data_IF_427623692830
#
_entry.id   IF_427623692830
#
_cell.length_a   1.000
_cell.length_b   1.000
_cell.length_c   1.000
_cell.angle_alpha   90.00
_cell.angle_beta   90.00
_cell.angle_gamma   90.00
#
_symmetry.space_group_name_H-M   'P 1'
#
loop_
_entity.id
_entity.type
_entity.pdbx_description
1 polymer ?
#
# COMPACT_ATOMS: atom_id res chain seq x y z
N UNK A 1 -4.62 -5.11 19.86
CA UNK A 1 -5.24 -4.85 18.64
C UNK A 1 -4.99 -6.39 18.81
N UNK A 2 -6.80 -6.79 18.84
CA UNK A 2 -6.84 -8.48 18.60
C UNK A 2 -7.05 -8.66 17.45
N UNK A 3 -5.89 -9.56 16.69
CA UNK A 3 -6.20 -10.15 15.51
C UNK A 3 -7.89 -11.08 15.15
N UNK A 4 -8.29 -10.52 14.56
CA UNK A 4 -9.93 -11.04 14.12
C UNK A 4 -9.54 -13.04 14.16
N UNK A 5 -10.32 -13.66 14.81
CA UNK A 5 -10.14 -15.43 14.29
C UNK A 5 -9.94 -15.91 12.98
N UNK A 6 -10.54 -15.16 12.16
CA UNK A 6 -10.36 -15.10 10.68
C UNK A 6 -9.13 -14.94 10.31
N UNK A 7 -8.27 -13.66 10.61
CA UNK A 7 -7.12 -13.92 10.02
C UNK A 7 -6.29 -14.62 10.54
N UNK A 8 -6.19 -14.85 11.67
CA UNK A 8 -5.47 -16.09 12.19
C UNK A 8 -5.66 -17.74 11.57
N UNK A 9 -6.87 -17.59 11.37
CA UNK A 9 -7.00 -19.06 10.70
C UNK A 9 -6.91 -19.22 9.13
N UNK A 10 -6.86 -18.06 8.63
CA UNK A 10 -6.00 -17.79 7.01
C UNK A 10 -4.52 -17.80 7.03
N UNK A 11 -3.94 -17.12 8.13
CA UNK A 11 -2.54 -17.05 8.40
C UNK A 11 -2.18 -18.76 8.81
N UNK A 12 -2.75 -19.58 9.44
CA UNK A 12 -2.35 -20.68 9.60
C UNK A 12 -2.83 -21.84 8.25
N UNK A 13 -3.91 -21.76 7.21
CA UNK A 13 -3.63 -22.07 6.10
C UNK A 13 -2.56 -21.71 5.14
N UNK A 14 -2.13 -20.46 5.21
CA UNK A 14 -1.05 -20.37 4.51
C UNK A 14 0.32 -20.93 5.23
N UNK A 15 0.39 -20.83 6.32
CA UNK A 15 1.77 -21.44 6.89
C UNK A 15 1.53 -23.01 6.11
N UNK A 16 0.49 -23.58 6.49
CA UNK A 16 0.11 -25.32 6.00
C UNK A 16 0.48 -25.39 4.66
N UNK A 17 0.41 -24.30 3.66
CA UNK A 17 0.60 -24.18 2.07
C UNK A 17 2.37 -24.32 1.49
N UNK A 18 2.44 -23.30 2.93
CA UNK A 18 3.99 -22.83 2.63
C UNK A 18 5.20 -24.22 3.18
N UNK A 19 4.04 -24.99 4.04
CA UNK A 19 5.36 -26.10 4.16
C UNK A 19 4.73 -26.99 3.00
N UNK A 20 4.00 -26.65 2.21
CA UNK A 20 4.14 -28.10 0.53
C UNK A 20 5.23 -27.43 -0.11
N UNK A 21 6.11 -29.04 0.27
CA UNK A 21 7.53 -28.39 -0.87
C UNK A 21 7.35 -28.19 -2.60
N UNK A 22 6.22 -28.61 -3.21
CA UNK A 22 5.61 -27.87 -4.26
C UNK A 22 5.22 -26.52 -4.36
N UNK A 23 5.13 -25.82 -3.47
CA UNK A 23 4.36 -24.56 -3.10
C UNK A 23 5.85 -23.82 -2.90
N UNK A 24 7.27 -23.63 -3.17
CA UNK A 24 8.45 -23.29 -3.87
C UNK A 24 8.43 -21.94 -4.48
N UNK A 25 7.81 -21.10 -3.60
CA UNK A 25 7.55 -19.27 -3.66
C UNK A 25 9.28 -19.38 -3.92
N UNK A 26 10.13 -18.82 -4.88
CA UNK A 26 11.07 -18.35 -5.18
C UNK A 26 11.21 -17.28 -4.32
N UNK A 27 10.65 -16.87 -2.81
CA UNK A 27 10.20 -15.81 -2.33
C UNK A 27 11.57 -14.35 -2.50
N UNK A 28 12.51 -15.24 -2.58
CA UNK A 28 13.75 -13.90 -2.52
C UNK A 28 13.38 -13.67 -4.17
N UNK A 29 13.45 -14.67 -5.52
CA UNK A 29 13.22 -13.76 -6.74
C UNK A 29 11.88 -12.78 -7.16
N UNK A 30 10.70 -13.58 -6.64
CA UNK A 30 9.56 -12.74 -6.66
C UNK A 30 10.04 -11.49 -5.75
N UNK A 31 10.61 -11.14 -4.30
CA UNK A 31 10.48 -9.97 -3.65
C UNK A 31 11.59 -9.03 -4.67
N UNK A 32 12.69 -9.39 -5.40
CA UNK A 32 13.50 -8.78 -6.26
C UNK A 32 12.76 -8.05 -7.11
N UNK A 33 12.37 -8.86 -7.97
CA UNK A 33 11.14 -8.63 -9.02
C UNK A 33 10.61 -7.36 -8.78
N UNK A 34 9.60 -8.06 -7.37
CA UNK A 34 8.65 -6.60 -7.61
C UNK A 34 8.99 -5.19 -6.93
N UNK A 35 10.73 -5.52 -6.39
CA UNK A 35 11.22 -4.10 -5.73
C UNK A 35 11.31 -3.36 -7.81
N UNK A 36 11.53 -4.22 -8.16
CA UNK A 36 12.09 -3.62 -9.79
C UNK A 36 11.05 -3.31 -10.43
N UNK A 37 9.97 -3.98 -10.37
CA UNK A 37 8.64 -3.23 -10.48
C UNK A 37 8.01 -2.02 -10.48
N UNK A 38 8.54 -1.72 -9.10
CA UNK A 38 8.35 -0.38 -8.17
C UNK A 38 9.42 0.73 -8.63
N UNK A 39 10.42 0.36 -8.80
CA UNK A 39 11.34 1.58 -9.66
C UNK A 39 11.45 1.62 -11.03
N UNK A 40 10.65 0.50 -12.34
CA UNK A 40 10.30 1.31 -13.14
C UNK A 40 8.76 1.81 -13.10
N UNK A 41 8.13 1.66 -12.21
CA UNK A 41 6.50 2.61 -12.29
C UNK A 41 6.83 4.18 -12.21
N UNK A 42 8.43 4.16 -10.67
CA UNK A 42 9.29 5.67 -10.37
C UNK A 42 9.38 6.30 -11.98
N UNK A 43 10.30 5.42 -13.03
CA UNK A 43 11.32 6.00 -13.95
C UNK A 43 9.76 6.38 -14.88
N UNK A 44 8.86 5.42 -15.17
CA UNK A 44 7.73 6.10 -15.52
C UNK A 44 7.09 7.35 -15.47
N UNK A 45 7.07 7.73 -14.27
CA UNK A 45 6.44 8.91 -13.66
C UNK A 45 7.54 10.19 -14.18
N UNK A 46 8.70 9.81 -13.19
CA UNK A 46 9.80 10.79 -13.68
C UNK A 46 9.86 11.05 -14.98
N UNK A 47 9.83 9.76 -15.75
CA UNK A 47 9.72 10.74 -17.42
C UNK A 47 8.80 11.11 -17.88
N UNK A 48 7.57 11.00 -17.37
CA UNK A 48 6.34 11.60 -17.79
C UNK A 48 6.42 13.36 -16.86
N UNK A 49 6.98 13.44 -15.66
CA UNK A 49 7.31 14.63 -15.27
C UNK A 49 8.14 15.46 -16.08
N UNK A 50 9.54 15.06 -16.29
CA UNK A 50 10.36 15.67 -17.42
C UNK A 50 9.90 16.28 -18.53
N UNK A 51 9.15 15.18 -19.06
CA UNK A 51 9.26 15.28 -20.88
C UNK A 51 7.77 16.59 -20.96
N UNK A 52 6.72 16.34 -19.51
CA UNK A 52 5.68 17.82 -19.98
C UNK A 52 6.70 19.29 -19.25
N UNK A 53 7.40 19.07 -18.17
CA UNK A 53 8.52 20.21 -17.87
C UNK A 53 8.66 20.64 -18.76
N UNK A 54 10.15 20.02 -19.92
CA UNK A 54 10.89 20.45 -20.43
C UNK A 54 10.76 20.24 -21.96
N UNK A 55 9.52 19.72 -22.32
CA UNK A 55 8.59 19.44 -23.55
C UNK A 55 10.10 19.00 -24.39
N UNK A 56 10.36 18.20 -23.79
CA UNK A 56 11.59 17.35 -24.81
C UNK A 56 10.98 15.52 -24.78
N UNK A 57 10.37 15.55 -25.81
CA UNK A 57 9.57 14.19 -26.27
C UNK A 57 10.56 12.91 -25.91
N UNK A 58 11.78 12.92 -25.90
CA UNK A 58 12.16 11.55 -25.52
C UNK A 58 12.27 10.88 -24.05
N UNK A 59 11.71 11.90 -23.41
CA UNK A 59 11.13 11.38 -22.17
C UNK A 59 9.81 10.18 -22.32
N UNK A 60 9.43 10.37 -23.08
CA UNK A 60 7.89 9.88 -23.50
C UNK A 60 8.43 8.28 -23.95
N UNK A 61 9.40 8.38 -25.49
CA UNK A 61 9.77 6.98 -25.23
C UNK A 61 10.82 6.44 -24.33
N UNK A 62 11.46 7.04 -23.57
CA UNK A 62 11.52 6.55 -21.84
C UNK A 62 10.38 5.67 -21.42
N UNK A 63 9.33 6.36 -21.09
CA UNK A 63 8.36 6.25 -20.35
C UNK A 63 7.68 5.12 -21.17
N UNK A 64 7.58 4.96 -22.43
CA UNK A 64 6.79 3.79 -23.08
C UNK A 64 7.62 2.48 -23.10
N UNK A 65 9.04 2.50 -23.47
CA UNK A 65 10.44 1.32 -23.07
C UNK A 65 9.86 0.62 -21.67
N UNK A 66 10.30 1.92 -20.60
CA UNK A 66 10.25 1.37 -19.48
C UNK A 66 9.00 0.66 -18.60
N UNK A 67 7.59 1.09 -19.72
CA UNK A 67 6.36 0.54 -19.24
C UNK A 67 5.87 -0.85 -19.96
N UNK A 68 6.50 -0.75 -21.14
CA UNK A 68 6.68 -2.48 -21.50
C UNK A 68 6.87 -3.58 -21.04
N UNK A 69 8.50 -2.89 -20.69
CA UNK A 69 9.43 -3.65 -19.63
C UNK A 69 8.61 -4.21 -18.21
N UNK A 70 7.91 -3.27 -17.65
CA UNK A 70 7.43 -3.60 -16.60
C UNK A 70 6.44 -4.39 -17.09
N UNK A 71 5.49 -4.10 -17.61
CA UNK A 71 4.37 -4.87 -18.15
C UNK A 71 4.93 -6.80 -18.38
N UNK A 72 6.13 -7.02 -18.65
CA UNK A 72 6.77 -8.36 -19.40
C UNK A 72 6.81 -8.45 -17.82
N UNK A 73 8.14 -8.09 -17.09
CA UNK A 73 8.21 -8.42 -15.39
C UNK A 73 6.76 -8.86 -14.73
N UNK A 74 5.88 -8.28 -14.56
CA UNK A 74 4.37 -7.93 -13.83
C UNK A 74 3.86 -9.42 -14.26
N UNK A 75 3.78 -10.03 -15.41
CA UNK A 75 3.04 -11.03 -15.97
C UNK A 75 4.29 -12.66 -15.30
N UNK A 76 5.00 -12.44 -14.43
CA UNK A 76 5.89 -13.62 -13.96
C UNK A 76 5.29 -13.30 -12.47
N UNK A 77 4.83 -12.27 -11.76
CA UNK A 77 4.55 -12.16 -10.74
C UNK A 77 3.04 -12.65 -10.24
N UNK A 78 2.39 -11.57 -11.32
CA UNK A 78 0.61 -11.57 -11.35
C UNK A 78 0.32 -12.69 -12.05
N UNK A 79 0.38 -13.64 -11.65
CA UNK A 79 0.30 -15.05 -12.26
C UNK A 79 -1.35 -15.27 -12.70
N UNK A 80 -2.26 -15.00 -12.45
CA UNK A 80 -3.81 -15.12 -12.56
C UNK A 80 -4.70 -14.22 -13.48
N UNK A 81 -3.71 -13.24 -13.71
CA UNK A 81 -4.48 -11.40 -14.46
C UNK A 81 -3.91 -11.71 -15.85
N UNK A 82 -4.76 -11.33 -16.72
CA UNK A 82 -4.67 -10.76 -18.39
C UNK A 82 -4.49 -9.26 -17.93
N UNK A 83 -3.87 -8.67 -18.68
CA UNK A 83 -3.44 -7.31 -18.80
C UNK A 83 -4.28 -6.61 -18.89
N UNK A 84 -4.41 -5.45 -17.92
CA UNK A 84 -5.94 -4.42 -17.82
C UNK A 84 -7.17 -4.96 -16.92
N UNK A 85 -6.96 -6.30 -16.24
CA UNK A 85 -7.72 -7.05 -15.43
C UNK A 85 -7.85 -6.27 -13.97
N UNK A 86 -8.60 -6.08 -13.19
CA UNK A 86 -8.87 -5.10 -12.38
C UNK A 86 -7.36 -5.76 -11.28
N UNK A 87 -7.24 -7.02 -10.83
CA UNK A 87 -5.99 -7.63 -10.59
C UNK A 87 -4.82 -6.96 -11.20
N UNK A 88 -4.18 -7.04 -12.05
CA UNK A 88 -3.27 -6.02 -12.55
C UNK A 88 -3.59 -4.68 -12.27
N UNK A 89 -4.30 -3.73 -12.59
CA UNK A 89 -4.39 -2.01 -12.07
C UNK A 89 -3.99 -2.70 -10.57
N UNK A 90 -4.68 -2.96 -9.94
CA UNK A 90 -4.57 -3.02 -8.09
C UNK A 90 -3.33 -3.29 -7.85
N UNK A 91 -2.70 -4.39 -8.19
CA UNK A 91 -1.28 -4.76 -8.14
C UNK A 91 0.05 -3.82 -8.20
N UNK A 92 -0.14 -3.01 -9.37
CA UNK A 92 0.32 -1.93 -10.42
C UNK A 92 0.41 -0.60 -9.35
N UNK A 93 -0.56 -0.26 -8.53
CA UNK A 93 -0.94 0.09 -7.69
C UNK A 93 -0.79 0.53 -6.40
N UNK A 94 -0.60 -0.73 -5.60
CA UNK A 94 0.16 -1.35 -4.03
C UNK A 94 1.21 -1.22 -4.27
N UNK A 95 2.35 -1.75 -5.33
CA UNK A 95 3.41 -1.70 -5.37
C UNK A 95 4.05 0.35 -5.35
N UNK A 96 3.44 0.75 -6.43
CA UNK A 96 3.50 2.48 -6.14
C UNK A 96 3.81 3.21 -5.03
N UNK A 97 2.38 2.28 -4.21
CA UNK A 97 2.16 3.59 -3.40
C UNK A 97 2.99 2.92 -2.13
N UNK A 98 3.65 1.76 -1.86
CA UNK A 98 4.57 1.02 -0.85
C UNK A 98 5.70 1.96 -1.03
N UNK A 99 5.97 2.05 -2.59
CA UNK A 99 7.11 2.92 -2.88
C UNK A 99 7.30 4.51 -2.02
N UNK A 100 6.20 5.03 -2.72
CA UNK A 100 5.74 6.50 -2.24
C UNK A 100 5.76 6.78 -0.62
N UNK A 101 5.03 5.62 -0.08
CA UNK A 101 5.13 5.70 1.11
C UNK A 101 6.33 5.61 2.20
N UNK A 102 7.33 4.51 1.43
CA UNK A 102 8.51 4.32 2.06
C UNK A 102 9.44 5.53 1.97
N UNK A 103 9.15 6.47 0.50
CA UNK A 103 10.34 7.43 0.19
C UNK A 103 10.07 8.85 1.39
N UNK A 104 8.57 8.79 1.75
CA UNK A 104 8.18 9.47 2.34
C UNK A 104 8.59 9.39 4.20
N UNK A 105 8.41 8.62 4.41
CA UNK A 105 8.88 7.75 5.67
C UNK A 105 10.34 7.87 5.92
N UNK A 106 11.40 7.60 4.95
CA UNK A 106 12.76 8.03 4.86
C UNK A 106 13.11 9.33 4.44
N UNK A 107 12.18 10.88 4.30
CA UNK A 107 12.50 11.82 4.00
C UNK A 107 11.89 12.65 5.78
N UNK A 108 11.14 11.94 6.02
CA UNK A 108 10.84 12.46 7.30
C UNK A 108 11.07 11.76 9.36
N UNK A 109 12.79 11.04 8.51
CA UNK A 109 13.44 10.17 9.92
C UNK A 109 14.66 11.11 10.18
N UNK A 110 14.69 11.97 10.12
CA UNK A 110 15.54 12.74 10.65
C UNK A 110 14.55 13.58 11.64
N UNK A 111 13.27 14.15 11.22
CA UNK A 111 13.04 15.54 11.77
C UNK A 111 11.51 15.15 12.46
N UNK A 112 10.92 13.67 12.28
CA UNK A 112 10.24 13.16 12.87
C UNK A 112 9.94 11.50 12.46
N UNK A 113 10.92 10.59 13.48
CA UNK A 113 10.61 9.58 13.52
C UNK A 113 9.40 8.73 13.63
N UNK A 114 8.90 9.04 15.14
CA UNK A 114 7.11 8.69 15.01
C UNK A 114 6.31 8.55 13.74
N UNK A 115 6.35 9.86 13.21
CA UNK A 115 5.58 10.17 11.54
C UNK A 115 6.15 9.23 10.56
N UNK A 116 7.60 9.40 10.69
CA UNK A 116 8.29 8.30 9.86
C UNK A 116 7.68 6.69 10.24
N UNK A 117 7.36 6.29 11.19
CA UNK A 117 7.33 5.14 11.35
C UNK A 117 5.63 4.97 10.94
N UNK A 118 4.85 5.35 11.57
CA UNK A 118 3.55 5.73 10.69
C UNK A 118 3.50 5.17 9.12
N UNK A 119 4.47 6.02 7.94
CA UNK A 119 4.59 6.37 7.11
C UNK A 119 5.02 4.68 6.54
N UNK A 120 6.48 4.40 7.20
CA UNK A 120 6.57 2.58 7.19
C UNK A 120 5.11 1.58 7.47
N UNK A 121 5.02 2.09 8.64
CA UNK A 121 3.89 0.92 8.49
C UNK A 121 3.06 0.54 7.80
N UNK A 122 2.59 2.11 7.25
CA UNK A 122 1.51 2.34 5.80
C UNK A 122 2.13 1.47 4.59
N UNK A 123 3.65 1.57 4.14
CA UNK A 123 4.30 1.18 3.35
C UNK A 123 4.11 -0.36 3.25
N UNK A 124 4.63 -1.07 4.60
CA UNK A 124 4.58 -2.67 4.66
C UNK A 124 2.93 -3.06 4.52
N UNK A 125 1.94 -2.36 5.15
CA UNK A 125 0.54 -2.88 5.03
C UNK A 125 0.47 -2.79 3.21
N UNK A 126 0.83 -1.82 2.51
CA UNK A 126 0.10 -1.93 1.32
C UNK A 126 1.07 -3.09 0.75
N UNK A 127 2.13 -3.39 0.75
CA UNK A 127 3.21 -4.52 0.22
C UNK A 127 1.99 -5.67 0.80
N UNK A 128 2.06 -5.62 2.04
CA UNK A 128 1.70 -7.01 2.33
C UNK A 128 0.38 -7.35 1.63
N UNK A 129 -0.60 -6.24 1.46
CA UNK A 129 -1.92 -6.58 0.40
C UNK A 129 -1.45 -6.95 -1.12
N UNK A 130 -0.59 -6.43 -1.68
CA UNK A 130 -0.01 -7.01 -2.94
C UNK A 130 0.15 -8.23 -2.94
N UNK A 131 0.91 -8.66 -1.87
CA UNK A 131 1.15 -10.33 -1.73
C UNK A 131 -0.19 -11.07 -1.43
N UNK A 132 -0.59 -10.67 -0.66
CA UNK A 132 -1.53 -11.39 -0.31
C UNK A 132 -2.75 -11.44 -1.22
N UNK A 133 -2.99 -10.67 -1.97
CA UNK A 133 -3.65 -10.75 -3.78
C UNK A 133 -3.01 -11.58 -4.31
N UNK A 134 -1.53 -11.39 -4.93
CA UNK A 134 -1.51 -12.06 -6.03
C UNK A 134 -0.96 -13.52 -4.96
N UNK A 135 -0.70 -14.01 -3.88
CA UNK A 135 -0.79 -15.66 -3.24
C UNK A 135 -2.47 -16.02 -3.24
N UNK A 136 -3.03 -15.33 -3.92
CA UNK A 136 -4.68 -15.70 -3.63
C UNK A 136 -5.12 -16.29 -2.31
N UNK A 137 -4.27 -15.28 -0.87
CA UNK A 137 -4.94 -15.28 0.07
C UNK A 137 -6.03 -14.61 0.03
N UNK A 138 -6.47 -13.51 -0.41
CA UNK A 138 -7.46 -12.22 -0.42
C UNK A 138 -7.60 -12.31 -1.86
N UNK A 139 -9.07 -11.88 -2.24
CA UNK A 139 -10.03 -11.81 -3.30
C UNK A 139 -10.25 -10.21 -3.01
N UNK A 140 -9.97 -9.53 -4.44
CA UNK A 140 -10.39 -8.32 -4.56
C UNK A 140 -11.57 -7.80 -3.46
N UNK A 141 -12.81 -8.97 -2.96
CA UNK A 141 -13.65 -8.13 -2.49
C UNK A 141 -13.52 -8.07 -0.90
N UNK A 142 -12.72 -9.23 -0.49
CA UNK A 142 -12.04 -9.04 0.75
C UNK A 142 -11.34 -7.36 0.79
N UNK A 143 -10.00 -7.89 -0.31
CA UNK A 143 -9.91 -6.66 0.25
C UNK A 143 -10.26 -5.33 0.04
N UNK A 144 -11.19 -4.97 -0.34
CA UNK A 144 -12.10 -3.74 -0.51
C UNK A 144 -13.03 -3.60 0.77
N UNK A 145 -13.39 -4.63 1.46
CA UNK A 145 -14.19 -4.62 2.58
C UNK A 145 -13.08 -4.45 3.75
N UNK A 146 -11.97 -4.93 3.61
CA UNK A 146 -10.72 -4.52 4.39
C UNK A 146 -10.21 -2.95 4.60
N UNK A 147 -10.81 -2.29 3.70
CA UNK A 147 -9.92 -0.86 3.46
C UNK A 147 -11.16 -0.07 4.08
N UNK A 148 -12.54 -0.29 3.36
CA UNK A 148 -13.76 0.37 3.75
C UNK A 148 -13.64 -0.24 5.27
N UNK A 149 -14.22 -1.27 6.31
CA UNK A 149 -13.70 -0.85 7.42
C UNK A 149 -12.54 0.22 8.27
N UNK A 150 -11.35 0.25 7.74
CA UNK A 150 -10.34 0.99 8.01
C UNK A 150 -11.14 2.39 8.04
N UNK A 151 -11.61 3.07 6.95
CA UNK A 151 -12.09 3.98 6.92
C UNK A 151 -12.97 4.42 7.46
N UNK A 152 -14.19 3.38 7.57
CA UNK A 152 -15.28 3.45 8.98
C UNK A 152 -14.85 3.96 10.66
N UNK A 153 -13.74 3.04 10.54
CA UNK A 153 -12.37 2.79 11.88
C UNK A 153 -12.12 4.42 12.19
N UNK A 154 -11.45 4.88 10.83
CA UNK A 154 -10.96 6.45 11.02
C UNK A 154 -12.10 7.72 11.24
N UNK A 155 -12.95 7.20 10.54
CA UNK A 155 -14.18 8.39 10.75
C UNK A 155 -14.86 8.51 11.91
N UNK A 156 -15.14 6.92 12.59
CA UNK A 156 -15.42 6.90 14.17
C UNK A 156 -14.59 7.61 15.43
N UNK A 157 -13.40 6.97 14.85
CA UNK A 157 -12.26 7.98 15.55
C UNK A 157 -11.80 9.85 15.95
N UNK A 158 -12.46 9.85 14.49
CA UNK A 158 -11.97 11.46 14.07
C UNK A 158 -13.78 12.04 15.06
N UNK A 159 -14.58 11.88 14.55
CA UNK A 159 -15.99 12.46 15.48
C UNK A 159 -15.42 12.22 17.02
N UNK A 160 -15.03 10.89 17.36
CA UNK A 160 -14.64 10.37 19.21
C UNK A 160 -14.02 11.76 19.51
N UNK A 161 -13.53 12.30 18.44
CA UNK A 161 -12.45 12.92 19.00
C UNK A 161 -12.72 14.81 18.81
N UNK A 162 -13.38 15.10 18.40
CA UNK A 162 -14.23 16.14 17.71
C UNK A 162 -15.67 16.14 19.04
N UNK A 163 -16.56 15.49 19.18
CA UNK A 163 -16.85 15.30 20.06
C UNK A 163 -15.95 15.77 22.16
N UNK A 164 -15.16 14.69 21.91
CA UNK A 164 -13.83 15.37 23.37
C UNK A 164 -13.40 16.57 23.39
N UNK A 165 -13.46 17.19 22.50
CA UNK A 165 -12.86 18.85 22.37
C UNK A 165 -13.81 19.42 22.31
N UNK A 166 -15.08 18.93 22.08
CA UNK A 166 -16.58 20.01 22.12
C UNK A 166 -16.74 19.87 23.80
N UNK A 167 -16.85 19.21 24.51
CA UNK A 167 -16.97 18.75 25.97
C UNK A 167 -16.15 19.43 26.55
N UNK A 168 -14.38 19.73 26.29
CA UNK A 168 -13.85 20.03 27.01
C UNK A 168 -14.30 21.76 26.70
N UNK A 169 -14.00 22.31 26.21
CA UNK A 169 -14.42 23.58 25.47
C UNK A 169 -15.91 24.16 26.51
N UNK A 170 -17.14 23.29 26.70
CA UNK A 170 -17.92 23.73 27.56
C UNK A 170 -17.81 23.51 28.98
N UNK A 171 -16.66 22.51 29.55
CA UNK A 171 -16.32 22.62 30.82
C UNK A 171 -15.72 23.71 31.14
N UNK A 172 -14.69 24.35 29.66
CA UNK A 172 -14.01 25.60 30.16
C UNK A 172 -15.15 26.90 30.17
N UNK A 173 -16.14 26.79 29.51
CA UNK A 173 -16.91 27.77 29.99
C UNK A 173 -17.63 28.05 30.90
N UNK A 174 -18.33 26.58 31.18
CA UNK A 174 -18.96 26.66 32.71
C UNK A 174 -17.87 27.12 34.16
N UNK A 175 -16.87 26.51 33.94
CA UNK A 175 -16.10 27.46 34.82
C UNK A 175 -15.65 28.59 35.09
N UNK A 176 -15.66 29.50 33.77
CA UNK A 176 -15.46 30.86 33.99
C UNK A 176 -16.77 31.36 34.74
N UNK A 177 -18.09 30.82 34.42
CA UNK A 177 -19.38 31.41 34.54
C UNK A 177 -19.34 31.35 35.89
N UNK A 178 -19.07 30.44 37.01
CA UNK A 178 -18.76 30.41 38.78
C UNK A 178 -18.17 30.94 39.25
N UNK A 179 -16.81 31.87 38.45
CA UNK A 179 -15.83 32.97 39.28
C UNK A 179 -16.20 33.97 39.16
#
# INVERSE_FOLDING_TARGET
MKVSDKLRKKYNEILEKLKDENFRLDISKDEDLSFAIMNLISIEEHSFMSGVKTGNKKYFEILNEVRELRKELMKEIVKEAEEGAEVWCISKHLLAATMRLSEVGTKLLKNNKEKACEYFGSAYKTYTLFWALNLGIYSLDEIREEIEKDEKIKEEIEKSKEIKEEIKSEEKTSDKLKS
#
